data_IF_890080024404
#
_entry.id   IF_890080024404
#
_cell.length_a   1.000
_cell.length_b   1.000
_cell.length_c   1.000
_cell.angle_alpha   90.00
_cell.angle_beta   90.00
_cell.angle_gamma   90.00
#
_symmetry.space_group_name_H-M   'P 1'
#
loop_
_entity.id
_entity.type
_entity.pdbx_description
1 polymer ?
#
# COMPACT_ATOMS: atom_id res chain seq x y z
N UNK A 1 -3.01 -31.48 -12.82
CA UNK A 1 -2.88 -31.68 -11.24
C UNK A 1 -3.65 -31.66 -10.35
N UNK A 2 -3.65 -32.77 -9.33
CA UNK A 2 -4.70 -33.44 -8.26
C UNK A 2 -5.66 -32.10 -7.86
N UNK A 3 -6.82 -32.77 -7.84
CA UNK A 3 -7.47 -31.81 -7.52
C UNK A 3 -7.77 -31.27 -5.79
N UNK A 4 -7.40 -29.92 -5.35
CA UNK A 4 -7.46 -30.22 -4.10
C UNK A 4 -8.74 -28.90 -3.58
N UNK A 5 -8.73 -29.01 -2.23
CA UNK A 5 -9.46 -27.62 -1.69
C UNK A 5 -8.96 -26.65 -2.07
N UNK A 6 -10.28 -25.12 -1.99
CA UNK A 6 -9.66 -23.88 -2.39
C UNK A 6 -9.32 -23.55 -0.91
N UNK A 7 -9.83 -23.75 0.06
CA UNK A 7 -8.95 -23.05 1.41
C UNK A 7 -7.18 -24.02 1.25
N UNK A 8 -6.80 -24.99 0.86
CA UNK A 8 -5.46 -25.30 0.33
C UNK A 8 -4.91 -24.55 -0.71
N UNK A 9 -5.85 -23.96 -1.87
CA UNK A 9 -5.35 -23.16 -2.96
C UNK A 9 -4.63 -21.97 -2.67
N UNK A 10 -5.80 -21.34 -1.54
CA UNK A 10 -5.24 -20.00 -1.11
C UNK A 10 -3.89 -19.74 -0.52
N UNK A 11 -3.81 -20.66 0.56
CA UNK A 11 -2.72 -20.74 1.12
C UNK A 11 -1.42 -20.92 0.67
N UNK A 12 -1.72 -21.93 -0.66
CA UNK A 12 -0.47 -22.21 -1.49
C UNK A 12 0.03 -21.26 -2.07
N UNK A 13 -1.02 -20.22 -2.48
CA UNK A 13 -0.71 -19.18 -3.37
C UNK A 13 -0.11 -18.42 -2.77
N UNK A 14 -0.43 -18.01 -1.50
CA UNK A 14 0.46 -16.83 -0.51
C UNK A 14 1.98 -17.48 -0.35
N UNK A 15 2.08 -18.88 -0.04
CA UNK A 15 3.03 -19.68 0.12
C UNK A 15 4.07 -19.51 -1.24
N UNK A 16 3.56 -19.63 -2.63
CA UNK A 16 4.54 -19.86 -3.71
C UNK A 16 5.06 -18.60 -4.30
N UNK A 17 4.23 -17.27 -3.25
CA UNK A 17 4.51 -15.60 -3.49
C UNK A 17 5.60 -14.98 -2.34
N UNK A 18 6.20 -16.66 -1.50
CA UNK A 18 7.59 -16.19 -0.65
C UNK A 18 6.32 -15.17 0.77
N UNK A 19 5.32 -15.75 0.89
CA UNK A 19 4.07 -15.18 2.10
C UNK A 19 4.81 -16.53 3.08
N UNK A 20 5.78 -16.00 4.23
CA UNK A 20 6.15 -17.04 4.98
C UNK A 20 5.42 -17.46 6.29
N UNK A 21 4.38 -15.98 6.91
CA UNK A 21 3.79 -16.18 8.09
C UNK A 21 2.78 -15.61 7.50
N UNK A 22 1.15 -15.42 8.31
CA UNK A 22 -0.14 -15.09 8.04
C UNK A 22 -0.50 -14.86 9.53
N UNK A 23 -1.13 -13.59 9.84
CA UNK A 23 -1.45 -13.30 11.10
C UNK A 23 -2.98 -14.00 11.18
N UNK A 24 -3.31 -14.54 12.34
CA UNK A 24 -4.96 -14.95 12.33
C UNK A 24 -5.53 -15.13 13.84
N UNK A 25 -6.55 -14.99 13.48
CA UNK A 25 -7.70 -15.08 14.86
C UNK A 25 -8.83 -16.41 14.25
N UNK A 26 -8.65 -17.24 14.91
CA UNK A 26 -9.50 -18.34 14.72
C UNK A 26 -11.15 -18.06 14.50
N UNK A 27 -12.18 -18.96 13.91
CA UNK A 27 -13.30 -18.64 14.39
C UNK A 27 -14.24 -19.71 13.38
N UNK A 28 -15.11 -19.94 13.63
CA UNK A 28 -15.96 -20.50 13.03
C UNK A 28 -15.99 -20.90 11.24
N UNK A 29 -16.01 -19.24 10.83
CA UNK A 29 -16.10 -19.15 9.23
C UNK A 29 -14.84 -19.18 8.69
N UNK A 30 -14.14 -19.17 8.99
CA UNK A 30 -12.43 -19.38 8.32
C UNK A 30 -11.43 -20.61 8.88
N UNK A 31 -12.39 -22.25 9.57
CA UNK A 31 -11.54 -23.02 9.91
C UNK A 31 -11.06 -23.46 8.73
N UNK A 32 -11.67 -24.13 7.72
CA UNK A 32 -11.00 -24.44 6.47
C UNK A 32 -9.60 -23.94 6.08
N UNK A 33 -9.70 -22.84 6.24
CA UNK A 33 -8.50 -21.63 5.92
C UNK A 33 -7.58 -22.12 7.13
N UNK A 34 -7.77 -22.32 8.01
CA UNK A 34 -6.34 -22.46 9.12
C UNK A 34 -6.11 -24.01 8.89
N UNK A 35 -7.18 -24.87 8.67
CA UNK A 35 -6.90 -26.43 8.65
C UNK A 35 -5.79 -26.33 7.20
N UNK A 36 -5.69 -25.85 6.57
CA UNK A 36 -4.76 -25.87 4.80
C UNK A 36 -4.10 -25.50 5.59
N UNK A 37 -3.26 -24.66 6.85
CA UNK A 37 -1.69 -24.64 6.94
C UNK A 37 -1.74 -25.90 7.64
N UNK A 38 -1.77 -27.02 7.71
CA UNK A 38 -1.71 -28.44 8.32
C UNK A 38 -0.85 -28.92 7.36
N UNK A 39 -1.35 -28.73 5.84
CA UNK A 39 -0.92 -29.36 4.50
C UNK A 39 0.16 -28.23 4.13
N UNK A 40 -0.10 -27.08 4.16
CA UNK A 40 1.13 -26.32 3.89
C UNK A 40 2.44 -26.14 4.94
N UNK A 41 3.46 -26.66 4.64
CA UNK A 41 4.70 -26.53 5.39
C UNK A 41 5.83 -25.39 5.58
N UNK A 42 5.49 -24.33 4.26
CA UNK A 42 6.37 -23.37 3.93
C UNK A 42 5.86 -22.32 4.33
N UNK A 43 4.26 -22.00 4.56
CA UNK A 43 3.45 -20.71 5.33
C UNK A 43 3.35 -21.20 6.94
N UNK A 44 3.63 -20.26 7.69
CA UNK A 44 3.03 -20.40 9.42
C UNK A 44 1.58 -19.55 9.75
N UNK A 45 1.03 -19.86 10.16
CA UNK A 45 0.48 -18.72 11.06
C UNK A 45 0.67 -18.60 12.08
N UNK A 46 0.85 -17.48 12.56
CA UNK A 46 0.95 -16.31 13.86
C UNK A 46 -0.43 -16.30 14.46
N UNK A 47 -1.04 -16.86 15.58
CA UNK A 47 -2.00 -16.96 16.00
C UNK A 47 -1.99 -15.08 16.75
N UNK A 48 -3.15 -14.64 16.79
CA UNK A 48 -3.08 -13.39 17.55
C UNK A 48 -4.05 -13.25 18.22
N UNK A 49 -4.08 -12.42 19.59
CA UNK A 49 -5.20 -12.02 20.32
C UNK A 49 -6.12 -11.49 19.85
N UNK A 50 -6.00 -10.51 19.18
CA UNK A 50 -7.02 -10.16 18.89
C UNK A 50 -7.01 -9.73 17.19
N UNK A 51 -8.23 -9.40 16.30
CA UNK A 51 -7.73 -9.21 14.49
C UNK A 51 -6.86 -8.52 14.66
N UNK A 52 -7.19 -6.69 14.60
CA UNK A 52 -6.86 -5.44 14.57
C UNK A 52 -5.08 -5.56 14.82
N UNK A 53 -5.05 -6.33 15.72
CA UNK A 53 -3.37 -6.51 16.02
C UNK A 53 -2.96 -7.34 15.24
N UNK A 54 -3.27 -8.85 14.45
CA UNK A 54 -2.74 -9.40 13.43
C UNK A 54 -2.64 -8.29 12.07
N UNK A 55 -4.11 -7.59 11.76
CA UNK A 55 -4.04 -6.70 10.47
C UNK A 55 -3.01 -5.72 10.51
N UNK A 56 -2.37 -4.64 11.85
CA UNK A 56 -1.54 -4.34 11.64
C UNK A 56 0.06 -4.64 12.02
N UNK A 57 0.35 -6.23 12.73
CA UNK A 57 1.27 -7.18 12.45
C UNK A 57 1.53 -7.60 10.76
N UNK A 58 0.37 -7.95 10.22
CA UNK A 58 0.44 -7.68 8.15
C UNK A 58 0.87 -6.67 7.81
N UNK A 59 0.68 -5.53 8.37
CA UNK A 59 1.25 -4.17 8.04
C UNK A 59 2.59 -4.10 7.88
N UNK A 60 3.10 -4.28 9.23
CA UNK A 60 4.67 -4.39 9.92
C UNK A 60 5.24 -5.10 8.78
N UNK A 61 4.73 -6.18 8.40
CA UNK A 61 5.24 -7.38 7.68
C UNK A 61 5.56 -6.81 6.20
N UNK A 62 4.38 -6.49 5.84
CA UNK A 62 4.74 -5.52 4.74
C UNK A 62 5.72 -4.65 4.36
N UNK A 63 6.25 -3.68 5.64
CA UNK A 63 6.98 -2.88 5.70
C UNK A 63 8.53 -2.88 5.17
N UNK A 64 8.67 -4.70 5.94
CA UNK A 64 9.83 -5.51 6.31
C UNK A 64 10.61 -6.48 5.19
N UNK A 65 9.48 -6.88 4.85
CA UNK A 65 9.62 -7.78 3.36
C UNK A 65 10.23 -7.21 1.88
N UNK A 66 10.69 -8.00 1.50
CA UNK A 66 11.17 -7.63 0.05
C UNK A 66 9.61 -7.29 -0.91
N UNK A 67 9.95 -6.45 -1.67
CA UNK A 67 8.84 -5.90 -2.49
C UNK A 67 8.30 -6.62 -3.01
N UNK A 68 6.63 -6.81 -3.08
CA UNK A 68 5.77 -7.79 -3.60
C UNK A 68 5.22 -8.73 -3.06
N UNK A 69 5.71 -8.45 -1.76
CA UNK A 69 5.57 -9.92 -0.67
C UNK A 69 4.31 -8.78 0.46
N UNK A 70 3.05 -9.02 0.17
CA UNK A 70 2.76 -8.65 0.61
C UNK A 70 2.31 -8.72 2.39
N UNK A 71 2.28 -8.11 3.70
CA UNK A 71 1.47 -9.10 4.89
C UNK A 71 0.49 -9.19 4.44
N UNK A 72 -0.70 -10.61 5.21
CA UNK A 72 -1.63 -11.42 5.56
C UNK A 72 -2.24 -11.63 6.32
N UNK A 73 -3.51 -11.15 6.67
CA UNK A 73 -4.29 -11.55 7.70
C UNK A 73 -5.75 -12.02 7.48
N UNK A 74 -5.99 -13.33 8.19
CA UNK A 74 -7.56 -13.46 8.16
C UNK A 74 -7.35 -13.50 9.64
N UNK A 75 -9.00 -13.35 9.56
CA UNK A 75 -9.92 -13.31 10.42
C UNK A 75 -11.31 -14.37 10.16
N UNK A 76 -12.72 -14.36 11.46
CA UNK A 76 -13.51 -14.85 10.89
C UNK A 76 -14.55 -14.20 10.24
N UNK A 77 -15.92 -13.92 10.24
CA UNK A 77 -17.28 -13.37 10.14
C UNK A 77 -17.52 -12.46 10.80
N UNK A 78 -18.35 -11.43 10.60
CA UNK A 78 -18.76 -10.52 11.38
C UNK A 78 -17.97 -9.66 12.07
N UNK A 79 -18.04 -9.89 13.57
CA UNK A 79 -17.25 -8.95 14.36
C UNK A 79 -15.50 -9.34 14.16
N UNK A 80 -15.51 -10.13 13.52
CA UNK A 80 -14.10 -10.32 13.26
C UNK A 80 -13.14 -10.13 11.92
N UNK A 81 -14.31 -9.86 10.86
CA UNK A 81 -14.08 -9.32 9.57
C UNK A 81 -14.23 -7.17 10.20
N UNK A 82 -14.70 -7.42 10.90
CA UNK A 82 -15.01 -5.92 11.49
C UNK A 82 -13.80 -5.36 12.34
N UNK A 83 -13.25 -5.98 13.12
CA UNK A 83 -12.06 -5.48 13.69
C UNK A 83 -10.87 -5.49 12.94
N UNK A 84 -11.42 -5.32 11.27
CA UNK A 84 -9.73 -5.06 10.51
C UNK A 84 -10.02 -4.00 9.99
N UNK A 85 -10.90 -3.26 10.34
CA UNK A 85 -11.15 -1.38 9.81
C UNK A 85 -10.27 -0.92 10.17
N UNK A 86 -9.73 -0.49 11.01
CA UNK A 86 -8.76 0.71 12.05
C UNK A 86 -7.24 -0.08 11.02
N UNK A 87 -7.19 -1.59 11.18
CA UNK A 87 -5.65 -1.22 10.41
C UNK A 87 -5.68 -1.76 8.54
N UNK A 88 -6.85 -1.71 7.91
CA UNK A 88 -6.99 -1.78 6.78
C UNK A 88 -7.15 -0.19 6.80
N UNK A 89 -8.00 0.77 7.32
CA UNK A 89 -7.90 2.33 6.89
C UNK A 89 -6.18 2.61 7.05
N UNK A 90 -5.78 2.04 8.35
CA UNK A 90 -4.38 2.61 8.27
C UNK A 90 -2.86 2.25 6.89
N UNK A 91 -3.09 0.74 6.54
CA UNK A 91 -2.54 0.31 5.41
C UNK A 91 -2.93 1.43 4.38
N UNK A 92 -4.54 1.85 4.08
CA UNK A 92 -5.02 2.55 2.99
C UNK A 92 -4.13 3.98 3.00
N UNK A 93 -4.33 4.68 4.26
CA UNK A 93 -3.71 6.18 4.68
C UNK A 93 -2.05 5.98 4.29
N UNK A 94 -1.28 4.87 4.50
CA UNK A 94 -0.23 4.75 4.62
C UNK A 94 0.41 4.27 3.32
N UNK A 95 -0.48 3.88 2.02
CA UNK A 95 -0.14 3.33 0.99
C UNK A 95 0.60 2.08 1.40
N UNK A 96 0.78 1.41 2.22
CA UNK A 96 1.00 0.05 2.39
C UNK A 96 0.41 -1.08 2.06
N UNK A 97 0.73 -1.98 1.28
CA UNK A 97 -0.12 -2.77 0.22
C UNK A 97 0.23 -4.13 1.52
N UNK A 98 -1.41 -4.78 2.16
CA UNK A 98 -1.85 -5.79 2.55
C UNK A 98 -2.75 -6.42 2.65
N UNK A 99 -2.81 -8.00 2.66
CA UNK A 99 -4.12 -8.66 2.14
C UNK A 99 -5.00 -8.92 3.46
N UNK A 100 -6.10 -9.00 3.16
CA UNK A 100 -7.04 -8.94 4.29
C UNK A 100 -8.18 -10.34 3.74
N UNK A 101 -7.91 -11.22 4.73
CA UNK A 101 -9.00 -12.43 3.92
C UNK A 101 -9.96 -12.38 5.47
N UNK A 102 -11.37 -12.71 4.90
CA UNK A 102 -12.31 -13.14 5.83
C UNK A 102 -12.97 -14.16 5.75
N UNK A 103 -13.08 -14.81 6.46
CA UNK A 103 -14.25 -16.25 6.61
C UNK A 103 -15.89 -15.27 6.05
N UNK A 104 -16.35 -16.25 5.71
CA UNK A 104 -17.91 -15.91 5.46
C UNK A 104 -19.07 -16.95 6.01
N UNK A 105 -20.46 -16.93 6.67
CA UNK A 105 -21.23 -17.56 6.45
C UNK A 105 -21.47 -18.44 4.87
N UNK A 106 -22.18 -19.82 4.95
CA UNK A 106 -22.20 -20.30 3.87
C UNK A 106 -23.48 -19.41 2.59
N UNK A 107 -22.92 -19.29 1.04
CA UNK A 107 -23.89 -18.65 0.27
C UNK A 107 -25.03 -18.84 0.77
N UNK A 108 -25.81 -20.02 0.60
CA UNK A 108 -26.75 -20.01 1.00
C UNK A 108 -27.55 -19.29 2.35
N UNK A 109 -27.16 -19.05 3.46
CA UNK A 109 -27.18 -18.26 4.60
C UNK A 109 -26.96 -16.84 4.31
N UNK A 110 -26.48 -16.05 2.84
CA UNK A 110 -26.17 -14.69 3.01
C UNK A 110 -27.62 -14.37 2.52
N UNK A 111 -27.96 -12.90 3.12
CA UNK A 111 -29.47 -12.12 2.89
C UNK A 111 -29.51 -11.88 1.13
N UNK A 112 -30.27 -11.68 0.96
CA UNK A 112 -30.82 -11.41 -0.65
C UNK A 112 -31.38 -9.89 -0.72
N UNK A 113 -32.04 -10.02 0.21
CA UNK A 113 -32.47 -8.32 0.58
C UNK A 113 -31.96 -7.45 1.86
N UNK A 114 -31.13 -6.37 1.30
CA UNK A 114 -30.48 -5.12 2.55
C UNK A 114 -31.64 -4.93 3.31
N UNK A 115 -32.71 -4.91 3.16
CA UNK A 115 -34.02 -4.52 4.26
C UNK A 115 -33.78 -5.61 5.74
N UNK A 116 -33.51 -6.26 5.21
CA UNK A 116 -33.22 -7.83 6.47
C UNK A 116 -31.55 -7.54 6.84
N UNK A 117 -31.18 -7.53 8.11
CA UNK A 117 -30.16 -6.95 8.87
C UNK A 117 -29.52 -8.19 8.83
N UNK A 118 -29.68 -9.32 8.59
CA UNK A 118 -29.02 -10.62 9.22
C UNK A 118 -29.86 -11.55 8.98
N UNK A 119 -29.65 -12.73 7.94
CA UNK A 119 -29.78 -13.93 7.90
C UNK A 119 -29.39 -15.11 8.10
N UNK A 120 -27.92 -15.29 7.85
CA UNK A 120 -27.11 -15.91 9.14
C UNK A 120 -26.18 -15.23 9.85
N UNK A 121 -26.26 -16.22 10.85
CA UNK A 121 -25.35 -15.81 12.11
C UNK A 121 -24.14 -15.00 11.51
N UNK A 122 -24.12 -13.79 12.36
CA UNK A 122 -22.41 -13.24 12.12
C UNK A 122 -22.49 -12.70 10.75
N UNK A 123 -23.24 -12.72 9.95
CA UNK A 123 -23.67 -12.13 8.85
C UNK A 123 -23.04 -10.74 8.74
N UNK A 124 -22.27 -10.62 7.35
CA UNK A 124 -21.94 -8.75 7.64
C UNK A 124 -21.33 -8.31 5.85
N UNK A 125 -21.86 -7.71 5.31
CA UNK A 125 -21.18 -7.01 4.22
C UNK A 125 -20.03 -6.32 4.60
N UNK A 126 -19.01 -6.84 5.01
CA UNK A 126 -17.30 -6.65 4.99
C UNK A 126 -17.13 -6.11 3.94
N UNK A 127 -17.03 -6.27 2.82
CA UNK A 127 -16.48 -5.53 1.54
C UNK A 127 -17.25 -4.19 1.27
N UNK A 128 -18.54 -4.23 2.06
CA UNK A 128 -19.23 -2.68 1.88
C UNK A 128 -18.65 -1.84 2.97
N UNK A 129 -18.41 -2.60 3.88
CA UNK A 129 -18.23 -1.33 4.82
C UNK A 129 -16.85 -1.04 4.47
N UNK A 130 -15.46 -1.57 4.16
CA UNK A 130 -14.63 -1.14 3.56
C UNK A 130 -14.06 -0.99 2.35
N UNK A 131 -14.86 -0.95 1.32
CA UNK A 131 -14.98 -0.60 0.24
C UNK A 131 -13.82 1.02 -0.06
N UNK A 132 -14.24 1.59 0.69
CA UNK A 132 -13.93 3.26 0.50
C UNK A 132 -12.43 2.92 1.13
N UNK A 133 -12.17 2.29 1.75
CA UNK A 133 -10.87 2.35 2.51
C UNK A 133 -9.61 1.11 2.11
N UNK A 134 -10.43 0.60 0.66
CA UNK A 134 -9.21 -0.22 0.32
C UNK A 134 -9.04 -0.19 -1.78
N UNK A 135 -8.45 -0.49 -1.89
CA UNK A 135 -8.00 -0.67 -3.32
C UNK A 135 -8.65 -1.41 -4.06
N UNK A 136 -9.50 -2.66 -3.67
CA UNK A 136 -10.16 -3.84 -4.00
C UNK A 136 -11.25 -4.42 -2.70
N UNK A 137 -12.21 -4.84 -3.02
CA UNK A 137 -12.71 -5.19 -1.73
C UNK A 137 -14.02 -6.39 -2.56
N UNK A 138 -13.67 -7.89 -2.41
CA UNK A 138 -14.68 -8.77 -2.82
C UNK A 138 -14.81 -9.94 -2.33
N UNK A 139 -16.64 -10.37 -2.16
CA UNK A 139 -16.91 -11.80 -1.66
C UNK A 139 -16.86 -12.73 -3.19
N UNK A 140 -16.07 -14.08 -2.75
CA UNK A 140 -16.01 -15.13 -3.82
C UNK A 140 -16.98 -15.98 -3.67
N UNK A 141 -18.13 -15.98 -4.75
CA UNK A 141 -19.10 -16.69 -4.44
C UNK A 141 -19.22 -17.85 -5.24
N UNK A 142 -18.36 -17.92 -6.40
CA UNK A 142 -17.99 -18.45 -7.52
C UNK A 142 -16.41 -19.32 -7.11
N UNK A 143 -16.19 -20.56 -6.91
CA UNK A 143 -14.96 -21.25 -6.62
C UNK A 143 -14.11 -21.24 -8.09
N UNK A 144 -14.58 -21.03 -8.96
CA UNK A 144 -13.48 -20.97 -10.56
C UNK A 144 -12.85 -19.86 -10.43
N UNK A 145 -13.25 -18.63 -9.65
CA UNK A 145 -12.81 -17.45 -9.36
C UNK A 145 -11.84 -17.08 -8.75
N UNK A 146 -10.90 -18.35 -7.80
CA UNK A 146 -10.31 -18.10 -6.92
C UNK A 146 -8.53 -17.31 -7.10
N UNK A 147 -8.03 -18.09 -8.60
CA UNK A 147 -7.11 -18.02 -8.93
C UNK A 147 -7.37 -16.38 -9.39
N UNK A 148 -8.26 -15.92 -10.29
CA UNK A 148 -8.16 -14.82 -10.85
C UNK A 148 -8.37 -13.62 -9.89
N UNK A 149 -9.04 -13.64 -8.65
CA UNK A 149 -9.43 -13.42 -7.76
C UNK A 149 -7.98 -12.64 -6.81
N UNK A 150 -7.22 -13.78 -6.55
CA UNK A 150 -6.01 -13.69 -5.82
C UNK A 150 -4.99 -13.03 -6.49
N UNK A 151 -4.73 -13.19 -7.66
CA UNK A 151 -3.77 -12.72 -8.41
C UNK A 151 -3.93 -11.09 -8.75
N UNK A 152 -5.45 -11.15 -9.07
CA UNK A 152 -5.71 -9.57 -9.24
C UNK A 152 -5.68 -8.78 -8.14
N UNK A 153 -5.86 -9.61 -6.45
CA UNK A 153 -5.25 -8.65 -5.44
C UNK A 153 -4.48 -8.47 -5.21
N UNK A 154 -3.52 -9.37 -5.51
CA UNK A 154 -2.38 -8.92 -5.26
C UNK A 154 -1.64 -7.91 -6.24
N UNK A 155 -1.69 -8.06 -7.51
CA UNK A 155 -1.50 -6.85 -8.51
C UNK A 155 -2.07 -5.56 -7.68
N UNK A 156 -3.35 -5.72 -7.26
CA UNK A 156 -3.99 -4.44 -6.87
C UNK A 156 -3.16 -3.60 -6.01
N UNK A 157 -3.10 -4.52 -4.79
CA UNK A 157 -2.48 -4.25 -3.62
C UNK A 157 -1.18 -3.71 -3.91
N UNK A 158 -0.59 -4.29 -4.82
CA UNK A 158 1.24 -4.09 -5.02
C UNK A 158 1.71 -3.18 -6.26
N UNK A 159 0.81 -2.96 -6.93
CA UNK A 159 1.05 -1.87 -8.31
C UNK A 159 0.44 -0.62 -8.06
N UNK A 160 0.94 -0.06 -8.81
CA UNK A 160 0.60 1.66 -8.51
C UNK A 160 0.89 2.41 -7.34
N UNK A 161 0.13 3.39 -6.90
CA UNK A 161 -0.17 3.67 -5.44
C UNK A 161 -0.72 2.36 -4.25
N UNK A 162 0.65 1.98 -3.55
CA UNK A 162 -0.04 0.83 -3.35
C UNK A 162 -1.13 0.56 -2.13
N UNK A 163 -1.67 -0.49 -1.48
CA UNK A 163 -3.01 -0.07 -0.59
C UNK A 163 -3.71 -1.43 -0.33
N UNK A 164 -4.34 -1.69 0.61
CA UNK A 164 -5.15 -2.88 1.19
C UNK A 164 -5.98 -3.25 0.64
N UNK A 165 -6.38 -4.87 0.22
CA UNK A 165 -7.32 -5.30 -0.39
C UNK A 165 -7.97 -6.27 0.75
N UNK A 166 -9.09 -6.90 0.55
CA UNK A 166 -9.80 -7.82 1.36
C UNK A 166 -10.72 -8.54 0.27
N UNK A 167 -10.55 -9.97 0.13
CA UNK A 167 -11.03 -11.26 -0.06
C UNK A 167 -11.89 -11.91 0.95
N UNK A 168 -13.72 -11.96 0.72
CA UNK A 168 -14.20 -12.61 1.69
C UNK A 168 -14.78 -13.47 1.27
N UNK A 169 -14.68 -15.11 1.89
CA UNK A 169 -14.52 -16.67 1.08
C UNK A 169 -15.63 -17.09 2.22
N UNK A 170 -16.98 -17.55 1.85
CA UNK A 170 -17.91 -18.27 2.76
C UNK A 170 -17.01 -19.56 2.99
N UNK A 171 -17.86 -20.54 3.71
CA UNK A 171 -17.11 -21.41 4.38
C UNK A 171 -17.67 -22.47 3.17
N UNK A 172 -19.23 -22.47 2.01
CA UNK A 172 -19.05 -23.50 1.40
C UNK A 172 -18.22 -23.28 0.48
N UNK A 173 -17.49 -21.98 -0.29
CA UNK A 173 -16.37 -22.12 -1.18
C UNK A 173 -14.73 -21.93 -0.79
N UNK A 174 -14.83 -22.16 0.27
CA UNK A 174 -13.64 -22.74 1.37
C UNK A 174 -13.92 -24.35 0.94
N UNK A 175 -14.44 -24.80 1.06
CA UNK A 175 -14.50 -26.52 0.92
C UNK A 175 -14.67 -26.13 -0.11
N UNK A 176 -14.79 -26.03 -0.87
CA UNK A 176 -15.19 -26.26 -2.80
C UNK A 176 -13.79 -27.25 -2.82
N UNK A 177 -14.36 -28.30 -4.22
CA UNK A 177 -12.34 -28.95 -4.79
C UNK A 177 -12.68 -28.51 -5.69
N UNK A 178 -11.12 -27.76 -6.16
CA UNK A 178 -10.59 -26.81 -7.63
C UNK A 178 -9.99 -27.76 -8.18
N UNK A 179 -9.76 -27.84 -9.02
CA UNK A 179 -8.47 -28.40 -10.07
C UNK A 179 -7.64 -27.09 -10.92
N UNK A 180 -6.15 -26.65 -10.40
CA UNK A 180 -5.90 -25.62 -10.03
C UNK A 180 -5.97 -25.36 -11.75
N UNK A 181 -5.01 -26.02 -12.68
CA UNK A 181 -4.85 -26.36 -14.21
C UNK A 181 -5.76 -25.80 -14.72
N UNK A 182 -7.12 -25.67 -14.36
CA UNK A 182 -8.13 -25.75 -14.90
C UNK A 182 -9.04 -23.80 -14.57
N UNK A 183 -8.04 -23.24 -13.33
CA UNK A 183 -8.48 -21.87 -13.06
C UNK A 183 -8.03 -20.81 -14.16
N UNK A 184 -9.16 -20.29 -14.45
CA UNK A 184 -8.79 -19.23 -15.36
C UNK A 184 -7.58 -18.16 -14.42
N UNK A 185 -6.73 -17.17 -14.78
CA UNK A 185 -5.87 -16.18 -14.02
C UNK A 185 -6.42 -14.73 -14.33
N UNK A 186 -5.64 -13.94 -14.41
CA UNK A 186 -5.43 -12.59 -13.98
C UNK A 186 -4.78 -11.64 -15.47
N UNK A 187 -5.03 -11.60 -16.18
CA UNK A 187 -4.06 -10.90 -17.48
C UNK A 187 -4.13 -9.23 -16.76
N UNK A 188 -2.91 -9.43 -16.55
CA UNK A 188 -2.37 -7.54 -16.21
C UNK A 188 -2.07 -7.16 -16.88
N UNK A 189 -2.87 -5.78 -16.69
CA UNK A 189 -2.76 -4.46 -17.88
C UNK A 189 -1.42 -4.18 -18.11
N UNK A 190 -1.07 -4.00 -19.34
CA UNK A 190 -0.01 -3.27 -19.61
C UNK A 190 0.40 -2.28 -19.25
N UNK A 191 0.96 -2.01 -18.42
CA UNK A 191 1.46 -0.72 -17.65
C UNK A 191 2.43 0.06 -18.27
N UNK A 192 2.79 -0.50 -19.35
CA UNK A 192 4.31 0.12 -20.40
C UNK A 192 3.80 2.11 -20.80
N UNK A 193 2.48 2.30 -20.16
CA UNK A 193 2.28 3.81 -20.84
C UNK A 193 2.68 4.86 -19.31
N UNK A 194 3.25 4.33 -18.46
CA UNK A 194 3.70 5.50 -17.57
C UNK A 194 4.89 6.58 -18.20
N UNK A 195 5.48 6.29 -19.23
CA UNK A 195 6.11 6.95 -19.77
C UNK A 195 5.79 8.65 -20.22
N UNK A 196 5.70 9.28 -19.39
CA UNK A 196 5.19 11.01 -19.65
C UNK A 196 5.98 11.20 -21.04
N UNK A 197 5.28 11.78 -22.29
CA UNK A 197 6.25 12.04 -23.74
C UNK A 197 7.01 13.25 -22.66
N UNK A 198 7.04 13.83 -22.18
CA UNK A 198 7.88 14.85 -21.99
C UNK A 198 8.15 14.84 -20.57
N UNK A 199 8.54 13.91 -19.59
CA UNK A 199 9.67 13.76 -18.66
C UNK A 199 10.73 13.88 -18.42
N UNK A 200 11.75 14.24 -20.05
CA UNK A 200 12.93 14.25 -20.44
C UNK A 200 13.39 15.99 -20.15
N UNK A 201 12.48 16.26 -20.81
CA UNK A 201 12.28 18.06 -21.25
C UNK A 201 11.79 18.84 -19.39
N UNK A 202 11.42 17.80 -18.64
CA UNK A 202 10.79 18.32 -17.34
C UNK A 202 12.17 18.26 -15.87
N UNK A 203 12.81 17.20 -16.38
CA UNK A 203 13.69 16.78 -15.81
C UNK A 203 15.21 17.90 -16.64
N UNK A 204 15.50 18.10 -17.72
CA UNK A 204 16.27 18.94 -17.55
C UNK A 204 16.00 20.85 -17.33
N UNK A 205 15.03 21.47 -17.32
CA UNK A 205 14.55 22.08 -16.52
C UNK A 205 14.33 22.14 -15.18
N UNK A 206 14.29 20.38 -14.32
CA UNK A 206 14.63 20.54 -13.03
C UNK A 206 16.00 21.30 -12.40
N UNK A 207 17.40 20.39 -13.47
CA UNK A 207 18.54 20.70 -13.34
C UNK A 207 19.09 22.03 -13.15
N UNK A 208 18.62 22.60 -14.43
CA UNK A 208 18.72 23.82 -14.41
C UNK A 208 18.56 25.11 -13.65
N UNK A 209 16.97 24.38 -12.98
CA UNK A 209 16.69 25.10 -11.66
C UNK A 209 17.45 24.78 -10.39
N UNK A 210 17.70 23.72 -10.27
CA UNK A 210 19.29 23.03 -9.11
C UNK A 210 20.21 23.84 -9.55
N UNK A 211 20.75 24.24 -10.22
CA UNK A 211 21.69 25.19 -10.59
C UNK A 211 22.06 26.44 -10.00
N UNK A 212 20.60 26.89 -10.68
CA UNK A 212 20.66 28.33 -10.76
C UNK A 212 19.89 28.27 -9.00
N UNK A 213 19.40 27.44 -7.92
CA UNK A 213 19.02 27.63 -6.55
C UNK A 213 20.19 27.72 -6.08
N UNK A 214 20.10 28.71 -4.81
CA UNK A 214 21.08 28.69 -3.57
C UNK A 214 20.58 27.94 -2.43
N UNK A 215 19.26 27.51 -2.26
CA UNK A 215 19.15 26.85 -1.52
C UNK A 215 18.22 25.32 -1.49
N UNK A 216 18.49 24.94 -2.35
CA UNK A 216 17.76 23.61 -3.09
C UNK A 216 17.70 22.83 -1.77
N UNK A 217 16.30 21.99 -1.60
CA UNK A 217 15.82 20.90 -0.83
C UNK A 217 15.18 20.04 -1.57
N UNK A 218 15.15 18.60 -0.76
CA UNK A 218 14.60 17.56 -1.09
C UNK A 218 14.15 17.19 0.22
N UNK A 219 12.59 16.79 -0.40
CA UNK A 219 11.84 16.52 0.56
C UNK A 219 11.14 14.28 0.03
N UNK A 220 11.43 13.96 0.74
CA UNK A 220 10.83 11.99 0.40
C UNK A 220 10.20 12.01 1.03
N UNK A 221 9.20 11.08 0.60
CA UNK A 221 8.04 10.63 1.12
C UNK A 221 7.87 8.84 1.23
N UNK A 222 7.16 8.83 1.92
CA UNK A 222 6.56 7.00 1.60
C UNK A 222 6.87 6.20 -0.18
N UNK A 223 6.90 7.31 -1.04
CA UNK A 223 6.46 6.88 -2.41
C UNK A 223 7.99 5.82 -3.07
N UNK A 224 9.38 6.43 -2.58
CA UNK A 224 10.20 6.74 -2.54
C UNK A 224 10.53 4.99 -2.10
N UNK A 225 10.50 4.55 -0.98
CA UNK A 225 10.70 2.93 -0.73
C UNK A 225 9.44 2.28 -1.15
N UNK A 226 7.91 2.51 -1.65
CA UNK A 226 6.95 1.80 -2.33
C UNK A 226 7.67 1.71 -3.79
N UNK A 227 8.38 2.32 -4.19
CA UNK A 227 9.35 2.16 -5.57
C UNK A 227 10.50 1.48 -5.94
N UNK A 228 11.08 0.82 -4.36
CA UNK A 228 12.23 0.54 -4.07
C UNK A 228 13.62 0.94 -4.99
N UNK A 229 13.60 2.36 -4.15
CA UNK A 229 14.51 3.66 -5.01
C UNK A 229 15.04 4.27 -3.62
N UNK A 230 15.69 3.25 -2.39
CA UNK A 230 16.50 3.84 -1.43
C UNK A 230 17.88 4.03 -1.44
N UNK A 231 18.19 3.06 -2.40
CA UNK A 231 19.36 2.53 -2.67
C UNK A 231 19.90 3.99 -4.15
N UNK A 232 19.40 4.12 -5.06
CA UNK A 232 19.07 5.04 -6.29
C UNK A 232 18.58 6.32 -5.27
N UNK A 233 18.24 6.70 -4.58
CA UNK A 233 18.30 8.00 -3.58
C UNK A 233 19.64 8.45 -2.93
N UNK A 234 20.41 7.67 -2.51
CA UNK A 234 21.57 7.57 -1.89
C UNK A 234 22.82 7.80 -3.21
N UNK A 235 22.60 7.63 -4.26
CA UNK A 235 23.58 7.48 -5.31
C UNK A 235 22.66 9.03 -5.96
N UNK A 236 21.62 9.59 -6.07
CA UNK A 236 21.58 10.59 -6.08
C UNK A 236 21.56 12.46 -5.80
N UNK A 237 21.59 11.62 -3.97
CA UNK A 237 22.20 12.17 -3.30
C UNK A 237 23.76 12.93 -3.01
N UNK A 238 24.68 11.63 -2.88
CA UNK A 238 25.86 12.04 -3.36
C UNK A 238 26.12 12.90 -4.87
N UNK A 239 25.14 13.19 -5.88
CA UNK A 239 25.46 13.71 -7.09
C UNK A 239 24.80 15.20 -6.71
N UNK A 240 23.83 15.42 -5.98
CA UNK A 240 23.07 16.30 -6.19
C UNK A 240 23.99 17.26 -4.84
N UNK A 241 24.12 16.69 -3.57
CA UNK A 241 24.80 17.17 -2.69
C UNK A 241 24.20 18.41 -1.67
N UNK A 242 22.52 18.42 -2.11
CA UNK A 242 21.58 18.68 -0.88
C UNK A 242 21.12 18.50 -0.29
N UNK A 243 20.13 19.25 0.79
CA UNK A 243 19.51 18.58 1.86
C UNK A 243 18.65 17.59 1.55
N UNK A 244 18.29 16.11 2.33
CA UNK A 244 17.30 15.82 2.42
C UNK A 244 16.27 15.59 3.34
N UNK A 245 15.45 15.69 3.44
CA UNK A 245 14.20 15.57 4.44
C UNK A 245 13.39 14.63 4.14
N UNK A 246 13.48 13.73 5.27
CA UNK A 246 12.60 12.32 5.26
C UNK A 246 11.37 13.14 5.28
N UNK A 247 9.99 12.28 5.03
CA UNK A 247 8.90 12.27 6.04
C UNK A 247 9.02 11.41 6.86
N UNK A 248 7.61 11.26 7.54
CA UNK A 248 7.57 10.19 8.35
C UNK A 248 7.28 8.70 8.13
N UNK A 249 6.81 8.36 6.53
CA UNK A 249 6.74 7.49 6.14
C UNK A 249 8.08 6.87 5.51
N UNK A 250 9.00 7.84 5.18
CA UNK A 250 10.30 7.68 4.63
C UNK A 250 11.53 7.81 5.71
N UNK A 251 11.51 7.35 6.82
CA UNK A 251 12.57 7.57 8.11
C UNK A 251 13.50 6.52 7.93
N UNK A 252 13.43 5.70 7.54
CA UNK A 252 14.40 4.64 7.27
C UNK A 252 15.17 4.78 5.69
N UNK A 253 14.39 5.55 5.21
CA UNK A 253 15.14 5.92 3.47
C UNK A 253 16.43 6.21 3.95
N UNK A 254 16.64 7.35 4.96
CA UNK A 254 17.96 8.05 4.90
C UNK A 254 18.00 8.44 6.17
N UNK A 255 19.06 7.65 6.88
CA UNK A 255 19.74 7.90 8.24
C UNK A 255 19.96 9.02 8.92
N UNK A 256 20.41 8.98 10.18
CA UNK A 256 20.48 10.00 10.70
C UNK A 256 22.23 10.33 10.57
N UNK A 257 23.19 9.53 10.42
CA UNK A 257 24.50 9.14 9.77
C UNK A 257 24.81 9.17 8.62
N UNK A 258 23.20 9.49 7.52
CA UNK A 258 23.97 9.85 6.08
C UNK A 258 24.71 11.27 5.70
N UNK A 259 25.36 11.94 5.31
CA UNK A 259 26.07 13.08 4.84
C UNK A 259 25.12 14.21 4.94
N UNK A 260 23.94 13.76 3.90
CA UNK A 260 23.03 14.86 3.46
C UNK A 260 21.35 14.76 3.97
N UNK A 261 21.69 13.92 5.20
CA UNK A 261 20.65 14.48 6.13
C UNK A 261 20.12 15.23 7.03
N UNK A 262 18.61 16.03 6.35
CA UNK A 262 18.84 17.30 6.90
C UNK A 262 17.43 17.16 8.37
N UNK A 263 17.22 16.20 8.16
CA UNK A 263 16.22 15.92 9.27
C UNK A 263 14.79 15.81 9.44
N UNK A 264 14.18 15.39 9.83
CA UNK A 264 12.38 15.92 9.96
C UNK A 264 12.09 16.78 10.02
N UNK A 265 10.97 17.37 9.07
CA UNK A 265 10.06 18.49 8.98
C UNK A 265 8.73 18.67 9.73
N UNK A 266 8.44 19.38 9.40
CA UNK A 266 6.60 19.34 10.19
C UNK A 266 6.41 19.33 11.74
N UNK A 267 5.05 19.09 12.07
CA UNK A 267 4.50 19.49 13.44
C UNK A 267 5.90 18.81 14.39
N UNK A 268 6.63 18.08 14.25
CA UNK A 268 7.19 17.53 15.74
C UNK A 268 8.65 17.15 14.99
N UNK A 269 8.70 18.02 13.87
CA UNK A 269 10.88 18.41 13.47
C UNK A 269 11.09 19.86 14.44
N UNK A 270 11.88 19.15 14.26
CA UNK A 270 13.33 20.63 14.82
C UNK A 270 13.51 21.78 14.52
N UNK A 271 13.02 22.78 14.98
CA UNK A 271 13.01 24.15 14.28
C UNK A 271 13.91 24.63 13.38
N UNK A 272 15.09 24.13 13.59
CA UNK A 272 15.97 24.38 12.23
C UNK A 272 16.16 23.52 11.11
N UNK A 273 15.23 22.54 11.18
CA UNK A 273 14.51 21.44 9.93
C UNK A 273 13.87 22.23 9.60
N UNK A 274 12.53 22.66 10.28
CA UNK A 274 11.52 23.45 9.71
C UNK A 274 11.97 24.74 9.13
N UNK A 275 12.88 25.64 9.53
CA UNK A 275 13.18 26.73 8.79
C UNK A 275 14.16 26.42 7.93
N UNK A 276 15.21 25.34 7.56
CA UNK A 276 15.44 25.09 6.33
C UNK A 276 14.74 24.90 5.14
N UNK A 277 13.55 24.29 5.02
CA UNK A 277 12.40 24.00 4.18
C UNK A 277 12.01 25.13 4.06
N UNK A 278 11.48 26.10 5.33
CA UNK A 278 10.97 27.49 5.16
C UNK A 278 11.36 28.61 4.31
N UNK A 279 12.76 28.60 4.39
CA UNK A 279 13.56 29.26 3.41
C UNK A 279 14.39 28.43 2.25
N UNK A 280 13.46 27.31 1.46
CA UNK A 280 14.75 26.69 0.43
C UNK A 280 13.82 27.63 -1.14
N UNK A 281 14.53 27.90 -1.63
CA UNK A 281 13.95 28.75 -3.19
C UNK A 281 13.81 27.44 -4.05
N UNK A 282 13.95 26.27 -3.80
CA UNK A 282 13.49 24.65 -4.56
C UNK A 282 13.25 24.29 -3.35
N UNK A 283 12.19 23.45 -3.62
CA UNK A 283 11.61 22.16 -3.54
C UNK A 283 11.41 20.98 -4.30
N UNK A 284 11.78 20.10 -4.06
CA UNK A 284 11.28 18.99 -4.44
C UNK A 284 11.01 17.80 -3.90
N UNK A 285 10.00 17.58 -4.31
CA UNK A 285 9.11 16.33 -3.37
C UNK A 285 9.20 15.11 -4.36
N UNK A 286 9.19 13.72 -3.87
CA UNK A 286 9.20 12.76 -4.83
C UNK A 286 8.84 12.23 -3.37
N UNK A 287 7.62 11.32 -4.18
CA UNK A 287 6.49 10.45 -3.36
C UNK A 287 5.87 10.79 -2.44
N UNK A 288 5.87 11.95 -2.06
CA UNK A 288 4.97 12.79 -0.56
C UNK A 288 4.25 13.80 -1.35
N UNK A 289 2.83 12.94 -0.50
CA UNK A 289 1.40 13.98 -1.01
C UNK A 289 1.55 15.42 0.19
N UNK A 290 2.24 15.67 0.51
CA UNK A 290 3.14 16.60 1.33
C UNK A 290 1.50 17.36 2.42
N UNK A 291 1.21 16.14 3.11
CA UNK A 291 0.21 16.53 4.23
C UNK A 291 0.18 17.61 5.16
N UNK A 292 -0.62 17.93 6.08
CA UNK A 292 -0.98 18.85 6.93
C UNK A 292 0.19 19.01 8.25
N UNK A 293 0.82 17.54 8.38
CA UNK A 293 1.51 17.32 9.35
C UNK A 293 2.81 17.72 8.87
N UNK A 294 3.63 17.82 7.86
CA UNK A 294 4.33 18.62 7.09
C UNK A 294 4.35 20.01 7.24
N UNK A 295 3.09 20.77 6.75
CA UNK A 295 3.10 22.12 7.09
C UNK A 295 2.80 22.30 7.88
N UNK A 296 2.39 21.73 9.27
CA UNK A 296 2.13 22.49 10.70
C UNK A 296 0.74 23.17 9.89
N UNK A 297 -0.08 23.01 9.26
CA UNK A 297 -1.24 23.10 8.59
C UNK A 297 -1.72 24.81 8.20
N UNK A 298 -0.50 25.13 8.34
CA UNK A 298 -0.55 26.90 7.25
C UNK A 298 0.28 26.54 6.34
N UNK A 299 -0.84 26.17 5.38
CA UNK A 299 -0.62 25.24 4.10
C UNK A 299 0.09 26.68 2.58
N UNK A 300 -0.50 27.62 2.98
CA UNK A 300 -0.25 29.01 2.19
C UNK A 300 1.29 29.55 2.80
N UNK A 301 1.78 29.34 4.13
CA UNK A 301 3.23 29.67 4.13
C UNK A 301 4.27 29.14 3.86
N UNK A 302 4.13 27.45 3.63
CA UNK A 302 5.05 26.40 3.87
C UNK A 302 5.90 26.97 1.92
N UNK A 303 7.20 26.93 2.81
CA UNK A 303 8.42 27.31 1.50
C UNK A 303 7.76 27.77 0.70
N UNK A 304 7.16 29.13 0.97
CA UNK A 304 6.54 30.44 0.07
C UNK A 304 7.40 30.86 -0.94
N UNK A 305 8.60 30.96 -0.93
CA UNK A 305 9.50 31.74 -1.89
C UNK A 305 9.98 30.54 -2.70
N UNK A 306 10.21 28.96 -2.39
CA UNK A 306 10.52 27.94 -3.29
C UNK A 306 9.57 27.45 -4.44
N UNK A 307 10.23 27.86 -5.76
CA UNK A 307 9.86 26.93 -6.64
C UNK A 307 9.85 25.71 -6.13
N UNK A 308 8.38 24.68 -6.13
CA UNK A 308 8.17 23.49 -6.16
C UNK A 308 7.92 22.57 -6.94
N UNK A 309 8.53 21.35 -7.18
CA UNK A 309 8.08 19.99 -8.34
C UNK A 309 7.79 18.84 -6.70
N UNK A 310 6.73 18.66 -8.00
CA UNK A 310 6.31 17.22 -7.24
C UNK A 310 6.26 16.17 -8.07
N UNK A 311 7.14 14.98 -7.93
CA UNK A 311 7.36 13.33 -8.68
C UNK A 311 6.08 12.94 -7.63
N UNK A 312 5.12 12.40 -8.55
CA UNK A 312 4.70 11.42 -7.48
C UNK A 312 3.76 9.96 -8.86
N UNK A 313 3.56 8.85 -8.37
CA UNK A 313 2.73 8.07 -9.33
C UNK A 313 1.26 7.86 -9.05
N UNK A 314 0.43 9.13 -8.47
CA UNK A 314 -0.73 9.28 -8.10
C UNK A 314 -1.39 10.23 -8.61
N UNK A 315 -1.83 10.36 -9.68
CA UNK A 315 -2.40 11.07 -11.03
C UNK A 315 -3.46 11.65 -10.11
N UNK A 316 -4.07 11.36 -9.40
CA UNK A 316 -5.11 12.35 -8.32
C UNK A 316 -4.04 13.37 -7.82
N UNK A 317 -3.39 13.42 -7.18
CA UNK A 317 -2.41 14.13 -6.45
C UNK A 317 -1.59 15.50 -7.59
N UNK A 318 -2.06 15.18 -8.62
CA UNK A 318 -1.12 16.01 -9.14
C UNK A 318 -1.80 17.07 -10.32
N UNK A 319 -3.05 16.60 -9.88
CA UNK A 319 -4.37 17.64 -9.92
C UNK A 319 -4.12 18.94 -9.18
N UNK A 320 -3.82 20.40 -9.54
CA UNK A 320 -3.62 21.28 -8.93
C UNK A 320 -4.87 22.34 -7.99
N UNK A 321 -6.05 21.40 -8.72
CA UNK A 321 -7.52 22.07 -8.07
C UNK A 321 -7.82 21.09 -6.70
N UNK A 322 -6.62 19.75 -6.84
CA UNK A 322 -6.84 18.89 -5.29
C UNK A 322 -5.67 19.39 -3.88
N UNK A 323 -4.69 19.64 -4.59
CA UNK A 323 -3.47 20.09 -4.00
C UNK A 323 -3.52 21.30 -3.00
N UNK A 324 -2.89 20.49 -1.63
CA UNK A 324 -3.07 21.58 -0.67
C UNK A 324 -1.99 22.81 -0.75
N UNK A 325 -0.97 22.15 -0.71
CA UNK A 325 0.70 22.40 -1.19
C UNK A 325 0.28 22.79 -2.62
N UNK A 326 0.22 24.26 -3.51
CA UNK A 326 0.45 23.80 -4.78
C UNK A 326 1.75 24.05 -5.40
N UNK A 327 2.08 23.26 -6.32
CA UNK A 327 3.15 22.92 -7.21
C UNK A 327 3.14 23.39 -8.00
N UNK A 328 4.70 23.94 -9.06
CA UNK A 328 4.85 24.45 -9.77
C UNK A 328 4.57 23.63 -10.99
N UNK A 329 5.48 22.74 -10.82
CA UNK A 329 5.48 21.55 -11.38
C UNK A 329 5.19 20.53 -11.15
N UNK A 330 4.37 19.41 -12.19
CA UNK A 330 4.02 18.09 -11.50
C UNK A 330 4.80 17.21 -13.02
N UNK A 331 4.99 15.86 -12.23
CA UNK A 331 5.93 15.34 -12.92
C UNK A 331 4.83 13.89 -12.62
N UNK A 332 4.49 12.99 -13.58
CA UNK A 332 3.59 12.05 -13.17
C UNK A 332 4.55 10.92 -13.54
N UNK A 333 5.01 10.25 -12.73
CA UNK A 333 5.96 9.59 -12.70
C UNK A 333 6.52 8.58 -10.96
N UNK A 334 6.91 6.85 -11.31
CA UNK A 334 7.62 6.55 -10.62
C UNK A 334 9.21 6.73 -10.15
N UNK A 335 9.07 6.69 -8.49
CA UNK A 335 9.98 7.48 -7.83
C UNK A 335 11.62 6.58 -8.74
N UNK A 336 11.34 5.68 -8.78
CA UNK A 336 12.25 5.04 -9.14
C UNK A 336 13.24 4.97 -10.35
N UNK A 337 12.18 5.37 -11.21
CA UNK A 337 12.32 6.15 -12.92
C UNK A 337 12.74 7.25 -12.97
N UNK A 338 12.16 8.14 -11.90
CA UNK A 338 12.14 9.45 -12.42
C UNK A 338 14.04 9.89 -11.57
N UNK A 339 13.87 9.40 -10.42
CA UNK A 339 15.64 9.26 -9.64
C UNK A 339 16.70 8.78 -10.56
N UNK A 340 16.57 7.55 -11.42
CA UNK A 340 17.47 6.99 -12.15
C UNK A 340 17.90 7.97 -13.88
N UNK A 341 17.15 8.79 -14.10
CA UNK A 341 17.22 9.70 -14.94
C UNK A 341 18.01 10.87 -14.44
#
# INVERSE_FOLDING_TARGET
MAKIKLADYVIDFYSSIGVDKIFVVYGAANGDLIDAFTRNRKTKYVAVMHEQAGGFAAEGYSKVKELGIPGVAIATSGPGGMNFVTSIGNCFYDSVPAIFITGQIKTQFLRTDKSIRQVGFQETDICGIVKPITKYAKMIIDPKSIKYELEKSLYLATNGRHGPVLLDIPIDIQQAIVEPSQLAGFDKPNTNNLNNSNIDEKIKKLFSDINNSKRPTLLIGGGVRSANAIEDLHELGKVLKIPIYPTWNALDAVTSDYEYYAGRVGTYGGAGRNFGIQNSDLLIAIGSRISGRITGGRVKTFAREAKKYLIDIDHALLKKDLQQVVFDENLYCDAKIFIKK
#
